data_IF_798125639231
#
_entry.id   IF_798125639231
#
_cell.length_a   1.000
_cell.length_b   1.000
_cell.length_c   1.000
_cell.angle_alpha   90.00
_cell.angle_beta   90.00
_cell.angle_gamma   90.00
#
_symmetry.space_group_name_H-M   'P 1'
#
loop_
_entity.id
_entity.type
_entity.pdbx_description
1 polymer ?
#
# COMPACT_ATOMS: atom_id res chain seq x y z
N UNK A 1 8.64 -17.14 12.42
CA UNK A 1 7.73 -18.47 12.38
C UNK A 1 6.46 -17.56 13.09
N UNK A 2 5.56 -17.79 11.87
CA UNK A 2 3.80 -16.58 12.63
C UNK A 2 3.68 -17.34 13.47
N UNK A 3 3.85 -16.77 14.64
CA UNK A 3 3.01 -16.04 15.34
C UNK A 3 1.48 -16.71 15.63
N UNK A 4 0.89 -17.64 16.49
CA UNK A 4 -0.24 -17.65 15.94
C UNK A 4 -0.92 -16.47 16.63
N UNK A 5 -1.26 -15.47 15.93
CA UNK A 5 -2.01 -14.03 16.26
C UNK A 5 -3.29 -14.08 16.48
N UNK A 6 -3.68 -14.02 18.24
CA UNK A 6 -5.16 -13.77 18.67
C UNK A 6 -5.67 -12.87 18.40
N UNK A 7 -6.32 -12.94 17.19
CA UNK A 7 -7.39 -11.84 16.76
C UNK A 7 -8.97 -12.13 16.69
N UNK A 8 -9.96 -11.17 16.37
CA UNK A 8 -11.13 -11.08 16.66
C UNK A 8 -11.50 -11.83 15.30
N UNK A 9 -12.62 -12.61 15.05
CA UNK A 9 -13.23 -13.09 14.14
C UNK A 9 -13.62 -11.74 12.74
N UNK A 10 -14.01 -10.94 14.09
CA UNK A 10 -14.16 -9.44 13.06
C UNK A 10 -13.10 -8.71 12.28
N UNK A 11 -11.71 -8.57 13.26
CA UNK A 11 -10.47 -8.20 12.51
C UNK A 11 -9.86 -9.35 11.08
N UNK A 12 -10.30 -10.50 11.38
CA UNK A 12 -9.72 -11.81 10.55
C UNK A 12 -10.32 -11.09 9.49
N UNK A 13 -11.81 -11.02 9.38
CA UNK A 13 -12.84 -10.91 8.13
C UNK A 13 -12.84 -9.85 7.46
N UNK A 14 -12.60 -8.69 7.81
CA UNK A 14 -11.68 -7.61 7.79
C UNK A 14 -10.51 -7.04 6.99
N UNK A 15 -9.88 -7.82 7.42
CA UNK A 15 -8.47 -7.89 6.76
C UNK A 15 -8.24 -8.61 5.46
N UNK A 16 -9.15 -10.20 5.36
CA UNK A 16 -9.78 -10.66 4.08
C UNK A 16 -10.39 -9.41 3.22
N UNK A 17 -11.11 -9.01 3.74
CA UNK A 17 -12.28 -7.96 2.74
C UNK A 17 -11.13 -6.81 2.44
N UNK A 18 -9.96 -6.35 3.12
CA UNK A 18 -9.17 -5.65 3.19
C UNK A 18 -8.36 -5.51 1.52
N UNK A 19 -7.82 -6.76 1.96
CA UNK A 19 -6.86 -8.22 0.73
C UNK A 19 -7.60 -7.74 -0.62
N UNK A 20 -8.88 -8.76 -0.62
CA UNK A 20 -9.85 -8.62 -1.71
C UNK A 20 -9.81 -7.37 -2.52
N UNK A 21 -10.11 -6.49 -1.62
CA UNK A 21 -10.41 -5.09 -2.67
C UNK A 21 -9.10 -4.32 -3.10
N UNK A 22 -7.90 -4.49 -2.60
CA UNK A 22 -6.36 -4.11 -2.97
C UNK A 22 -5.95 -4.72 -4.15
N UNK A 23 -6.53 -5.69 -4.09
CA UNK A 23 -6.12 -7.60 -4.90
C UNK A 23 -4.51 -7.72 -4.72
N UNK A 24 -4.65 -7.97 -3.54
CA UNK A 24 -2.83 -8.79 -3.03
C UNK A 24 -3.20 -9.82 -1.31
N UNK A 25 -2.25 -10.52 -1.26
CA UNK A 25 -2.05 -11.49 -0.59
C UNK A 25 -2.22 -10.34 1.13
N UNK A 26 -3.23 -11.03 2.03
CA UNK A 26 -2.91 -10.30 3.60
C UNK A 26 -2.75 -11.19 4.31
N UNK A 27 -2.25 -10.70 5.27
CA UNK A 27 -1.37 -11.38 6.44
C UNK A 27 -2.00 -10.52 7.90
N UNK A 28 -1.65 -11.01 9.01
CA UNK A 28 -1.92 -10.45 10.19
C UNK A 28 -0.58 -10.75 11.04
N UNK A 29 -0.02 -9.40 11.86
CA UNK A 29 1.01 -9.13 12.56
C UNK A 29 0.42 -8.78 13.85
N UNK A 30 1.07 -9.46 15.23
CA UNK A 30 1.13 -8.88 16.80
C UNK A 30 0.40 -7.20 16.71
N UNK A 31 -0.40 -6.90 17.16
CA UNK A 31 -0.36 -5.36 17.51
C UNK A 31 -2.15 -5.03 17.69
N UNK A 32 -3.23 -6.03 16.49
CA UNK A 32 -2.94 -6.54 15.77
C UNK A 32 -2.80 -5.24 14.35
N UNK A 33 -1.82 -5.93 13.05
CA UNK A 33 -1.87 -4.96 12.10
C UNK A 33 -2.37 -6.18 11.16
N UNK A 34 -3.53 -5.32 9.92
CA UNK A 34 -3.70 -6.35 9.00
C UNK A 34 -2.31 -5.84 7.85
N UNK A 35 -1.65 -6.51 7.02
CA UNK A 35 -0.72 -6.11 6.07
C UNK A 35 -0.92 -6.94 5.10
N UNK A 36 -1.30 -6.08 3.83
CA UNK A 36 -1.61 -6.30 2.62
C UNK A 36 -0.78 -5.94 1.48
N UNK A 37 0.10 -7.26 0.45
CA UNK A 37 1.23 -7.00 -0.13
C UNK A 37 0.85 -7.07 -2.35
N UNK A 38 0.91 -6.74 -2.46
CA UNK A 38 1.01 -6.63 -4.19
C UNK A 38 1.78 -6.60 -5.01
N UNK A 39 2.38 -6.98 -5.82
CA UNK A 39 3.34 -6.83 -7.09
C UNK A 39 2.76 -6.09 -7.83
N UNK A 40 3.52 -4.50 -8.20
CA UNK A 40 3.18 -4.05 -9.22
C UNK A 40 3.52 -4.82 -10.87
N UNK A 41 3.51 -4.15 -11.82
CA UNK A 41 3.82 -4.30 -13.13
C UNK A 41 5.15 -3.70 -13.83
N UNK A 42 5.66 -3.07 -12.62
CA UNK A 42 6.89 -2.17 -13.26
C UNK A 42 7.64 -2.68 -13.81
N UNK A 43 8.65 -2.05 -14.70
CA UNK A 43 9.79 -2.53 -15.75
C UNK A 43 11.13 -2.19 -15.96
N UNK A 44 11.44 -1.50 -14.92
CA UNK A 44 12.56 -1.01 -14.73
C UNK A 44 13.98 -1.84 -14.35
N UNK A 45 14.84 -1.05 -14.73
CA UNK A 45 16.84 -1.55 -14.68
C UNK A 45 17.08 -0.82 -13.73
N UNK A 46 17.90 -1.72 -12.86
CA UNK A 46 18.91 -1.20 -11.77
C UNK A 46 20.32 -1.43 -12.19
N UNK A 47 21.26 -0.72 -12.21
CA UNK A 47 22.48 -0.95 -12.50
C UNK A 47 22.65 -0.97 -13.95
N UNK A 48 21.43 -1.02 -15.50
CA UNK A 48 21.00 -1.48 -16.82
C UNK A 48 20.68 -3.06 -16.53
N UNK A 49 20.25 -3.39 -15.47
CA UNK A 49 19.66 -5.27 -15.03
C UNK A 49 18.45 -4.80 -14.75
N UNK A 50 17.70 -5.71 -15.36
CA UNK A 50 15.81 -5.68 -14.94
C UNK A 50 16.05 -6.37 -13.86
N UNK A 51 15.11 -5.52 -12.89
CA UNK A 51 14.43 -6.20 -11.32
C UNK A 51 13.41 -6.39 -11.57
N UNK A 52 13.09 -7.72 -10.49
CA UNK A 52 11.57 -8.30 -10.35
C UNK A 52 11.61 -8.43 -8.61
N UNK A 53 12.86 -7.48 -8.29
CA UNK A 53 12.60 -7.60 -6.49
C UNK A 53 11.31 -7.30 -6.05
N UNK A 54 10.72 -7.83 -5.08
CA UNK A 54 10.01 -7.42 -4.38
C UNK A 54 10.32 -6.19 -3.62
N UNK A 55 11.74 -5.73 -3.26
CA UNK A 55 12.00 -4.84 -2.99
C UNK A 55 12.37 -3.59 -3.54
N UNK A 56 11.51 -3.83 -5.29
CA UNK A 56 10.99 -2.58 -6.23
C UNK A 56 9.84 -2.63 -6.08
N UNK A 57 9.08 -3.61 -6.38
CA UNK A 57 7.89 -3.83 -7.63
C UNK A 57 6.48 -3.99 -6.27
N UNK A 58 6.82 -3.83 -4.89
CA UNK A 58 5.85 -4.41 -3.89
C UNK A 58 4.97 -3.19 -3.60
N UNK A 59 3.79 -3.15 -3.61
CA UNK A 59 2.60 -2.26 -3.17
C UNK A 59 2.46 -2.72 -1.73
N UNK A 60 2.37 -2.21 -0.87
CA UNK A 60 1.73 -2.46 0.47
C UNK A 60 1.02 -1.74 1.33
N UNK A 61 -0.01 -1.87 2.11
CA UNK A 61 -0.59 -1.50 2.64
C UNK A 61 -1.17 -1.78 3.89
N UNK A 62 -1.70 -1.35 4.63
CA UNK A 62 -1.71 -1.91 6.20
C UNK A 62 -3.02 -0.84 6.40
N UNK A 63 -3.52 -1.81 7.94
CA UNK A 63 -4.37 -1.14 8.59
C UNK A 63 -4.01 -1.73 10.27
N UNK A 64 -4.10 -0.64 11.27
CA UNK A 64 -4.03 -1.10 12.68
C UNK A 64 -5.67 -1.64 13.21
N UNK A 65 -5.28 -1.79 14.59
CA UNK A 65 -6.79 -1.69 15.23
C UNK A 65 -8.02 -0.84 15.22
N UNK A 66 -8.79 -1.17 15.35
CA UNK A 66 -10.13 -0.36 15.09
C UNK A 66 -10.53 0.44 16.45
N UNK A 67 -11.04 1.76 16.28
CA UNK A 67 -11.51 2.73 17.31
C UNK A 67 -12.75 2.30 17.54
N UNK A 68 -13.74 2.74 18.68
CA UNK A 68 -15.09 2.65 18.68
C UNK A 68 -16.15 3.07 17.72
N UNK A 69 -15.23 3.69 16.72
CA UNK A 69 -16.10 4.12 15.84
C UNK A 69 -15.86 3.49 14.14
N UNK A 70 -14.75 2.73 14.82
CA UNK A 70 -14.24 1.82 13.70
C UNK A 70 -13.68 2.19 12.45
N UNK A 71 -12.88 3.17 13.15
CA UNK A 71 -11.39 3.83 12.61
C UNK A 71 -10.58 3.41 12.61
N UNK A 72 -9.51 2.97 11.73
CA UNK A 72 -7.85 2.83 12.13
C UNK A 72 -7.05 3.14 10.98
N UNK A 73 -5.55 3.95 12.10
CA UNK A 73 -4.32 4.17 11.21
C UNK A 73 -4.28 3.09 9.97
N UNK A 74 -4.41 3.67 8.62
CA UNK A 74 -3.99 2.77 6.78
C UNK A 74 -3.16 3.73 6.66
N UNK A 75 -1.92 2.75 6.14
CA UNK A 75 -0.96 3.33 5.67
C UNK A 75 -1.22 3.08 4.01
N UNK A 76 -0.08 3.08 3.44
CA UNK A 76 0.01 2.67 2.37
C UNK A 76 1.62 3.64 1.42
N UNK A 77 2.09 2.51 0.87
CA UNK A 77 3.36 2.24 -0.07
C UNK A 77 2.87 1.91 -1.37
N UNK A 78 4.12 2.82 -2.46
CA UNK A 78 3.97 1.89 -3.40
C UNK A 78 5.30 2.72 -4.57
N UNK A 79 5.63 2.27 -4.71
CA UNK A 79 6.99 2.71 -6.39
C UNK A 79 5.79 3.14 -7.02
N UNK A 80 6.51 4.29 -7.79
CA UNK A 80 5.50 4.77 -8.96
C UNK A 80 6.98 5.48 -10.10
N UNK A 81 6.60 5.61 -11.28
CA UNK A 81 7.52 6.19 -12.48
C UNK A 81 7.71 7.91 -11.55
N UNK A 82 8.72 8.30 -11.61
CA UNK A 82 8.64 10.02 -11.29
C UNK A 82 7.49 10.43 -12.34
N UNK A 83 7.25 10.94 -13.52
CA UNK A 83 6.52 11.72 -14.25
C UNK A 83 5.13 11.16 -13.84
N UNK A 84 4.57 10.47 -12.90
CA UNK A 84 3.79 9.73 -12.83
C UNK A 84 3.27 9.96 -11.21
N UNK A 85 3.72 10.77 -10.41
CA UNK A 85 3.76 11.45 -9.16
C UNK A 85 2.95 12.50 -8.50
N UNK A 86 2.75 13.35 -10.06
CA UNK A 86 1.65 14.34 -9.68
C UNK A 86 0.26 13.87 -9.78
N UNK A 87 -0.03 12.29 -10.45
CA UNK A 87 -1.25 12.03 -10.56
C UNK A 87 -1.28 10.56 -9.85
N UNK A 88 -0.77 10.40 -9.08
CA UNK A 88 -1.16 9.63 -8.19
C UNK A 88 -1.00 10.23 -6.70
N UNK A 89 -0.25 11.72 -6.65
CA UNK A 89 -0.74 12.26 -5.25
C UNK A 89 -1.82 13.52 -5.29
N UNK A 90 -2.23 13.67 -6.42
CA UNK A 90 -3.69 14.31 -6.88
C UNK A 90 -4.83 13.14 -6.73
N UNK A 91 -4.49 12.15 -7.24
CA UNK A 91 -5.75 11.10 -6.73
C UNK A 91 -5.96 10.63 -5.35
N UNK A 92 -4.91 10.60 -4.68
CA UNK A 92 -5.29 10.53 -3.33
C UNK A 92 -5.21 11.98 -2.59
N UNK A 93 -4.97 12.50 -2.52
CA UNK A 93 -5.61 13.77 -2.30
C UNK A 93 -7.12 14.10 -2.18
N UNK A 94 -7.58 13.86 -3.46
CA UNK A 94 -8.91 14.37 -3.76
C UNK A 94 -9.86 13.27 -2.94
N UNK A 95 -9.49 11.88 -2.32
CA UNK A 95 -10.01 11.14 -2.09
C UNK A 95 -10.03 11.33 -0.58
N UNK A 96 -9.38 12.28 0.03
CA UNK A 96 -8.87 12.56 1.68
C UNK A 96 -8.17 11.88 2.09
N UNK A 97 -6.68 11.42 1.52
CA UNK A 97 -5.80 11.04 1.90
C UNK A 97 -4.65 11.65 1.68
N UNK A 98 -4.01 11.81 3.15
CA UNK A 98 -2.80 12.79 2.86
C UNK A 98 -1.41 11.77 2.50
N UNK A 99 -0.66 12.60 1.52
CA UNK A 99 0.55 12.22 1.09
C UNK A 99 1.36 12.75 2.23
N UNK A 100 2.30 11.69 2.98
CA UNK A 100 3.09 12.13 3.76
C UNK A 100 5.00 12.21 3.55
N UNK A 101 5.21 11.55 3.02
CA UNK A 101 6.29 10.90 1.68
C UNK A 101 6.43 10.70 0.49
N UNK A 102 7.54 11.79 -0.25
CA UNK A 102 8.28 10.86 -1.52
C UNK A 102 9.80 11.24 -1.75
N UNK A 103 10.45 10.03 -2.06
CA UNK A 103 11.50 10.03 -1.97
C UNK A 103 12.02 9.01 -3.10
N UNK A 104 13.17 8.64 -3.04
CA UNK A 104 13.85 7.29 -4.00
C UNK A 104 14.24 6.37 -3.11
N UNK A 105 14.57 5.26 -3.56
CA UNK A 105 15.05 4.43 -2.83
C UNK A 105 16.35 3.42 -3.92
N UNK A 106 16.50 4.01 -4.99
CA UNK A 106 17.64 3.16 -5.76
C UNK A 106 18.19 4.34 -7.10
N UNK A 107 19.43 4.09 -6.91
CA UNK A 107 20.16 4.74 -7.60
C UNK A 107 20.62 4.04 -9.10
N UNK A 108 20.51 4.84 -10.01
CA UNK A 108 21.09 4.00 -11.65
C UNK A 108 20.29 3.32 -11.69
N UNK A 109 18.86 3.91 -11.34
CA UNK A 109 17.62 3.23 -12.16
C UNK A 109 17.08 3.92 -13.37
N UNK A 110 16.44 2.71 -14.19
CA UNK A 110 15.67 3.73 -15.33
C UNK A 110 14.10 2.45 -15.81
N UNK A 111 13.13 3.59 -16.19
CA UNK A 111 12.99 4.44 -15.55
C UNK A 111 13.11 5.01 -14.21
N UNK A 112 13.25 6.67 -14.11
CA UNK A 112 13.64 6.87 -12.71
C UNK A 112 11.96 6.58 -11.77
N UNK A 113 12.67 5.96 -10.80
CA UNK A 113 11.59 5.87 -9.52
C UNK A 113 11.69 6.37 -8.72
N UNK A 114 10.64 6.80 -7.78
CA UNK A 114 9.70 7.44 -6.58
C UNK A 114 8.90 6.52 -5.63
N UNK A 115 9.33 6.87 -4.35
CA UNK A 115 8.23 5.51 -3.80
C UNK A 115 7.16 6.72 -2.70
N UNK A 116 6.39 6.60 -2.63
CA UNK A 116 5.35 7.53 -2.48
C UNK A 116 4.96 7.11 -1.41
N UNK A 117 4.78 8.03 0.00
CA UNK A 117 4.16 7.02 1.26
C UNK A 117 2.56 7.96 1.36
N UNK A 118 1.79 7.59 1.87
CA UNK A 118 0.14 7.97 2.66
C UNK A 118 -0.26 7.35 3.98
N UNK A 119 -0.74 8.13 4.37
CA UNK A 119 -1.63 7.71 5.29
C UNK A 119 -3.37 8.52 5.88
N UNK A 120 -3.81 7.79 6.25
CA UNK A 120 -5.21 8.16 6.74
C UNK A 120 -6.19 7.61 8.23
N UNK A 121 -6.62 8.11 9.18
CA UNK A 121 -7.32 7.61 10.20
C UNK A 121 -8.53 7.59 9.49
N UNK A 122 -9.37 6.42 9.13
CA UNK A 122 -10.44 5.88 8.71
C UNK A 122 -10.94 4.74 8.59
N UNK A 123 -12.37 3.99 8.12
CA UNK A 123 -13.02 2.96 7.84
C UNK A 123 -11.68 1.85 6.85
N UNK A 124 -10.80 0.80 7.33
CA UNK A 124 -10.34 0.25 6.34
C UNK A 124 -10.79 -0.05 5.10
N UNK A 125 -12.27 -0.54 4.62
CA UNK A 125 -12.94 -1.14 3.49
C UNK A 125 -12.94 0.76 3.06
N UNK A 126 -12.79 1.54 3.13
CA UNK A 126 -13.10 2.49 2.70
C UNK A 126 -11.83 3.50 1.95
N UNK A 127 -11.04 3.22 3.00
CA UNK A 127 -9.81 3.18 2.38
C UNK A 127 -9.32 2.42 1.10
N UNK A 128 -9.14 1.06 1.39
CA UNK A 128 -8.69 0.22 0.40
C UNK A 128 -9.19 0.36 -0.52
N UNK A 129 -10.48 1.03 -0.94
CA UNK A 129 -11.15 1.43 -1.89
C UNK A 129 -10.81 2.55 -2.57
N UNK A 130 -10.48 3.51 -2.24
CA UNK A 130 -9.81 5.01 -2.20
C UNK A 130 -8.46 4.66 -2.77
N UNK A 131 -7.97 4.39 -2.28
CA UNK A 131 -6.31 3.61 -2.54
C UNK A 131 -6.09 3.03 -3.42
N UNK A 132 -7.32 2.06 -4.28
CA UNK A 132 -7.11 1.24 -4.63
C UNK A 132 -7.64 2.00 -6.52
N UNK A 133 -8.30 3.10 -6.29
CA UNK A 133 -8.99 4.21 -7.37
C UNK A 133 -7.87 4.89 -7.41
N UNK A 134 -7.08 5.66 -6.60
CA UNK A 134 -5.76 6.15 -6.95
C UNK A 134 -4.40 5.34 -7.70
N UNK A 135 -4.91 4.17 -7.38
CA UNK A 135 -3.43 3.09 -7.80
C UNK A 135 -3.83 2.61 -8.78
N UNK A 136 -5.30 2.59 -9.55
CA UNK A 136 -5.50 2.04 -10.70
C UNK A 136 -4.39 2.35 -12.05
N UNK A 137 -4.11 3.43 -12.07
CA UNK A 137 -3.25 3.28 -13.38
C UNK A 137 -2.08 2.73 -13.15
N UNK A 138 -1.75 2.33 -12.03
CA UNK A 138 -0.12 1.38 -11.92
C UNK A 138 -0.59 -0.27 -12.24
N UNK A 139 -1.37 -0.36 -13.02
CA UNK A 139 -2.16 -1.87 -12.77
C UNK A 139 -2.66 -2.63 -11.91
#
# INVERSE_FOLDING_TARGET
MAENVKVSPRFRRLCIQFGNILGGESEIDAGPVCFVTRMTNLTETILGRRTRSPLVQMQMFSFESLDKAGRALCLGETAVHQNQVNRLMSNLRRRGIKVTALHNHWLKENPRLMYMHWEAIMNPVVFARRTKDSIKFLG
#
